data_IF_134058122208
#
_entry.id   IF_134058122208
#
_cell.length_a   1.000
_cell.length_b   1.000
_cell.length_c   1.000
_cell.angle_alpha   90.00
_cell.angle_beta   90.00
_cell.angle_gamma   90.00
#
_symmetry.space_group_name_H-M   'P 1'
#
loop_
_entity.id
_entity.type
_entity.pdbx_description
1 polymer ?
#
# COMPACT_ATOMS: atom_id res chain seq x y z
N UNK A 1 4.25 -10.03 45.99
CA UNK A 1 4.39 -11.05 44.90
C UNK A 1 5.13 -9.73 44.11
N UNK A 2 6.45 -9.89 43.60
CA UNK A 2 7.57 -9.69 43.18
C UNK A 2 7.21 -9.52 41.18
N UNK A 3 6.55 -8.73 40.55
CA UNK A 3 6.53 -8.48 39.57
C UNK A 3 7.65 -8.62 38.36
N UNK A 4 8.51 -9.66 38.46
CA UNK A 4 9.31 -9.88 36.80
C UNK A 4 9.14 -9.14 36.12
N UNK A 5 9.37 -7.73 35.42
CA UNK A 5 9.69 -7.15 34.51
C UNK A 5 10.46 -8.07 33.33
N UNK A 6 10.56 -9.18 32.65
CA UNK A 6 10.89 -9.16 31.60
C UNK A 6 11.37 -8.55 30.66
N UNK A 7 12.71 -7.55 30.49
CA UNK A 7 12.70 -6.47 29.75
C UNK A 7 13.28 -7.48 28.39
N UNK A 8 12.89 -7.72 27.46
CA UNK A 8 12.84 -8.26 25.80
C UNK A 8 14.79 -7.75 25.48
N UNK A 9 15.77 -8.45 26.04
CA UNK A 9 17.20 -7.92 25.31
C UNK A 9 17.14 -7.74 23.95
N UNK A 10 16.77 -6.44 23.17
CA UNK A 10 17.16 -6.91 21.83
C UNK A 10 18.34 -6.84 21.25
N UNK A 11 18.84 -7.56 20.76
CA UNK A 11 20.06 -8.14 19.66
C UNK A 11 20.95 -6.78 19.34
N UNK A 12 20.07 -5.61 18.51
CA UNK A 12 20.61 -4.23 18.24
C UNK A 12 19.47 -3.48 18.23
N UNK A 13 20.03 -2.59 18.01
CA UNK A 13 18.81 -1.01 18.52
C UNK A 13 17.86 -0.83 17.79
N UNK A 14 17.98 -0.94 16.24
CA UNK A 14 16.70 -1.22 15.06
C UNK A 14 15.51 -2.04 16.17
N UNK A 15 16.29 -2.95 16.43
CA UNK A 15 14.84 -4.01 17.13
C UNK A 15 13.68 -3.45 17.75
N UNK A 16 14.90 -2.36 18.67
CA UNK A 16 13.91 -1.78 19.89
C UNK A 16 12.75 -0.99 19.39
N UNK A 17 11.60 -1.44 19.85
CA UNK A 17 10.48 -0.54 19.45
C UNK A 17 10.16 0.59 19.84
N UNK A 18 10.51 1.01 20.94
CA UNK A 18 10.39 2.45 21.41
C UNK A 18 11.56 3.28 21.54
N UNK A 19 12.45 2.95 20.45
CA UNK A 19 13.43 4.09 19.67
C UNK A 19 12.58 5.10 19.15
N UNK A 20 13.04 5.65 18.51
CA UNK A 20 12.08 6.41 17.24
C UNK A 20 12.82 5.91 16.31
N UNK A 21 11.86 6.49 15.19
CA UNK A 21 11.75 5.50 14.04
C UNK A 21 12.93 5.56 13.19
N UNK A 22 13.51 6.86 12.93
CA UNK A 22 14.60 7.24 12.32
C UNK A 22 15.69 6.49 13.18
N UNK A 23 16.15 6.69 13.98
CA UNK A 23 17.34 6.17 14.83
C UNK A 23 17.06 4.88 14.47
N UNK A 24 16.29 3.94 14.25
CA UNK A 24 16.13 2.16 14.14
C UNK A 24 16.53 2.42 12.78
N UNK A 25 16.48 2.60 11.81
CA UNK A 25 16.35 3.23 10.50
C UNK A 25 17.88 3.29 10.24
N UNK A 26 18.61 4.49 10.56
CA UNK A 26 19.79 4.57 10.45
C UNK A 26 20.54 3.69 10.91
N UNK A 27 20.48 3.16 12.38
CA UNK A 27 20.91 1.88 12.99
C UNK A 27 20.43 0.34 11.88
N UNK A 28 19.60 0.46 11.18
CA UNK A 28 19.75 -1.11 10.35
C UNK A 28 20.34 -0.37 9.57
N UNK A 29 20.63 0.58 8.38
CA UNK A 29 21.05 0.94 7.42
C UNK A 29 22.58 0.90 7.52
N UNK A 30 22.90 1.45 8.79
CA UNK A 30 24.20 0.95 9.09
C UNK A 30 25.23 -0.14 9.04
N UNK A 31 24.47 -1.36 8.98
CA UNK A 31 24.95 -2.37 9.65
C UNK A 31 24.23 -3.10 8.16
N UNK A 32 24.22 -2.78 7.42
CA UNK A 32 23.80 -3.41 6.05
C UNK A 32 25.16 -2.98 5.06
N UNK A 33 25.55 -4.41 4.36
CA UNK A 33 26.15 -4.30 2.92
C UNK A 33 25.57 -3.69 1.74
N UNK A 34 26.23 -3.10 1.21
CA UNK A 34 26.04 -2.64 -0.19
C UNK A 34 25.18 -3.53 -1.03
N UNK A 35 25.34 -4.68 -1.28
CA UNK A 35 24.70 -5.89 -1.72
C UNK A 35 22.82 -6.17 -1.15
N UNK A 36 23.23 -6.23 -0.05
CA UNK A 36 21.60 -5.92 0.93
C UNK A 36 20.99 -4.85 0.89
N UNK A 37 21.80 -3.45 0.85
CA UNK A 37 20.58 -2.42 1.02
C UNK A 37 20.71 -2.65 -1.03
N UNK A 38 20.82 -3.13 -1.46
CA UNK A 38 20.75 -2.93 -3.33
C UNK A 38 18.92 -4.28 -3.44
N UNK A 39 19.43 -5.90 -2.58
CA UNK A 39 18.50 -6.47 -2.24
C UNK A 39 16.90 -6.02 -1.60
N UNK A 40 17.26 -5.06 -0.79
CA UNK A 40 16.07 -4.68 -0.06
C UNK A 40 15.20 -3.29 -0.80
N UNK A 41 15.59 -2.84 -2.13
CA UNK A 41 15.22 -2.22 -2.89
C UNK A 41 14.21 -2.40 -3.99
N UNK A 42 14.26 -4.09 -4.41
CA UNK A 42 13.38 -5.05 -4.91
C UNK A 42 12.15 -5.17 -4.04
N UNK A 43 10.96 -5.29 -5.12
CA UNK A 43 9.66 -5.83 -4.45
C UNK A 43 9.45 -7.22 -3.70
N UNK A 44 10.63 -7.84 -4.64
CA UNK A 44 10.63 -9.00 -3.46
C UNK A 44 12.20 -9.28 -2.86
N UNK A 45 12.11 -8.39 -1.63
CA UNK A 45 13.55 -8.15 -0.89
C UNK A 45 13.88 -9.71 -0.02
N UNK A 46 15.15 -9.81 -0.38
CA UNK A 46 15.48 -10.96 0.25
C UNK A 46 15.91 -11.10 2.05
N UNK A 47 15.45 -12.04 3.06
CA UNK A 47 16.07 -11.81 4.23
C UNK A 47 17.36 -11.73 4.44
N UNK A 48 17.40 -11.28 5.33
CA UNK A 48 19.04 -10.45 5.91
C UNK A 48 19.06 -11.44 7.26
N UNK A 49 19.34 -12.35 7.51
CA UNK A 49 19.36 -13.40 8.27
C UNK A 49 20.30 -12.97 9.73
N UNK A 50 21.77 -12.82 9.32
CA UNK A 50 22.41 -12.25 10.08
C UNK A 50 22.24 -11.00 10.91
N UNK A 51 21.21 -10.39 10.70
CA UNK A 51 20.20 -9.22 11.56
C UNK A 51 19.08 -9.33 12.07
N UNK A 52 18.17 -10.67 11.72
CA UNK A 52 17.19 -11.21 11.84
C UNK A 52 16.30 -10.31 11.08
N UNK A 53 16.08 -9.81 9.80
CA UNK A 53 15.65 -9.59 9.05
C UNK A 53 15.02 -10.54 8.23
N UNK A 54 13.62 -11.22 8.17
CA UNK A 54 12.36 -11.92 7.45
C UNK A 54 12.74 -11.26 5.91
N UNK A 55 12.37 -12.34 4.60
CA UNK A 55 11.98 -11.57 3.64
C UNK A 55 10.95 -10.63 3.77
N UNK A 56 10.58 -10.29 2.50
CA UNK A 56 9.33 -9.28 2.95
C UNK A 56 8.98 -9.15 1.26
N UNK A 57 7.76 -9.17 0.63
CA UNK A 57 7.05 -9.02 -0.87
C UNK A 57 6.11 -8.01 -0.49
N UNK A 58 6.39 -6.97 -1.24
CA UNK A 58 6.09 -5.34 -1.47
C UNK A 58 4.70 -5.43 -2.09
N UNK A 59 4.43 -6.94 -3.32
CA UNK A 59 3.67 -6.94 -4.19
C UNK A 59 2.26 -7.18 -3.62
N UNK A 60 1.53 -6.77 -3.30
CA UNK A 60 -0.03 -7.33 -2.69
C UNK A 60 -1.14 -6.29 -3.23
N UNK A 61 -2.21 -6.55 -4.11
CA UNK A 61 -3.18 -6.00 -4.30
C UNK A 61 -4.56 -5.72 -3.85
N UNK A 62 -5.47 -4.79 -3.37
CA UNK A 62 -6.56 -4.64 -2.76
C UNK A 62 -7.26 -3.37 -3.49
N UNK A 63 -7.77 -3.51 -4.67
CA UNK A 63 -7.91 -2.16 -5.45
C UNK A 63 -10.05 -2.83 -4.88
N UNK A 64 -10.34 -3.71 -4.91
CA UNK A 64 -12.02 -3.69 -4.48
C UNK A 64 -11.76 -5.13 -3.72
N UNK A 65 -10.91 -5.83 -2.62
CA UNK A 65 -10.58 -6.97 -2.15
C UNK A 65 -9.50 -7.35 -2.00
N UNK A 66 -9.06 -7.86 -1.21
CA UNK A 66 -7.88 -8.25 -0.94
C UNK A 66 -7.46 -9.49 -2.56
N UNK A 67 -6.27 -9.57 -3.37
CA UNK A 67 -6.44 -10.03 -4.55
C UNK A 67 -5.12 -11.45 -4.47
N UNK A 68 -5.91 -12.26 -4.93
CA UNK A 68 -4.71 -13.64 -5.14
C UNK A 68 -4.45 -13.97 -3.93
N UNK A 69 -5.19 -14.09 -3.06
CA UNK A 69 -4.63 -14.46 -1.67
C UNK A 69 -5.96 -15.61 -1.07
N UNK A 70 -6.01 -16.30 -2.03
CA UNK A 70 -6.90 -17.64 -1.33
C UNK A 70 -8.11 -16.70 -1.93
N UNK A 71 -9.22 -16.73 -0.81
CA UNK A 71 -10.97 -16.53 -1.03
C UNK A 71 -10.54 -14.92 0.17
N UNK A 72 -11.44 -14.52 0.05
CA UNK A 72 -11.18 -13.06 -0.23
C UNK A 72 -13.02 -12.19 -0.32
N UNK A 73 -13.44 -10.95 0.35
CA UNK A 73 -14.46 -10.61 -0.17
C UNK A 73 -14.34 -9.82 -1.29
N UNK A 74 -14.54 -10.13 -2.12
CA UNK A 74 -14.85 -9.06 -3.37
C UNK A 74 -16.09 -7.82 -3.62
N UNK A 75 -15.59 -6.83 -3.31
CA UNK A 75 -16.58 -5.83 -3.17
C UNK A 75 -16.83 -5.21 -4.86
N UNK A 76 -17.59 -4.43 -5.26
CA UNK A 76 -17.66 -3.47 -6.73
C UNK A 76 -16.26 -3.05 -7.00
N UNK A 77 -16.00 -3.02 -8.38
CA UNK A 77 -14.93 -2.61 -8.92
C UNK A 77 -15.12 -1.11 -8.48
N UNK A 78 -13.66 -0.48 -8.42
CA UNK A 78 -13.30 0.85 -7.52
C UNK A 78 -14.46 2.23 -8.24
N UNK A 79 -14.63 2.18 -9.79
CA UNK A 79 -15.58 2.95 -10.49
C UNK A 79 -17.15 3.13 -9.94
N UNK A 80 -17.50 1.46 -9.95
CA UNK A 80 -18.88 1.37 -8.95
C UNK A 80 -19.07 1.72 -7.80
N UNK A 81 -18.00 1.97 -6.72
CA UNK A 81 -17.90 2.19 -5.57
C UNK A 81 -18.01 3.89 -5.56
N UNK A 82 -17.14 4.49 -6.54
CA UNK A 82 -16.92 5.86 -6.47
C UNK A 82 -18.58 6.32 -7.07
N UNK A 83 -19.39 5.98 -7.84
CA UNK A 83 -20.49 6.20 -8.34
C UNK A 83 -21.80 6.19 -7.06
N UNK A 84 -21.72 5.55 -5.73
CA UNK A 84 -22.54 5.76 -4.46
C UNK A 84 -22.16 6.69 -4.14
N UNK A 85 -21.25 8.00 -4.33
CA UNK A 85 -21.22 8.92 -3.46
C UNK A 85 -20.91 9.24 -2.13
N UNK A 86 -20.55 7.81 -1.81
CA UNK A 86 -20.91 7.76 -0.22
C UNK A 86 -18.99 7.45 0.28
N UNK A 87 -18.27 8.49 0.83
CA UNK A 87 -17.10 8.31 1.67
C UNK A 87 -16.41 7.12 2.98
N UNK A 88 -17.85 7.31 3.44
CA UNK A 88 -18.10 6.60 4.88
C UNK A 88 -18.21 4.79 4.37
N UNK A 89 -19.09 4.65 3.35
CA UNK A 89 -19.37 3.22 2.46
C UNK A 89 -18.01 2.94 2.60
N UNK A 90 -16.80 3.85 1.35
CA UNK A 90 -15.49 3.76 1.29
C UNK A 90 -14.74 3.61 2.03
N UNK A 91 -14.76 4.18 3.52
CA UNK A 91 -13.96 3.84 4.14
C UNK A 91 -14.58 2.40 5.18
N UNK A 92 -15.55 1.78 5.35
CA UNK A 92 -15.86 0.83 5.65
C UNK A 92 -15.19 -0.44 4.78
N UNK A 93 -15.77 -0.20 3.74
CA UNK A 93 -14.89 -1.43 2.31
C UNK A 93 -13.90 -1.72 2.89
N UNK A 94 -12.57 -0.65 2.51
CA UNK A 94 -11.18 -0.48 3.26
C UNK A 94 -10.97 -1.06 4.01
N UNK A 95 -11.87 -0.95 5.72
CA UNK A 95 -11.14 -1.16 6.47
C UNK A 95 -11.75 -2.76 6.74
N UNK A 96 -13.26 -3.42 5.86
CA UNK A 96 -13.01 -4.85 5.80
C UNK A 96 -11.94 -5.19 5.58
N UNK A 97 -11.12 -4.87 4.10
CA UNK A 97 -10.33 -5.60 3.28
C UNK A 97 -9.18 -5.44 4.02
N UNK A 98 -8.74 -4.24 4.92
CA UNK A 98 -7.44 -4.43 5.85
C UNK A 98 -7.94 -5.39 6.78
N UNK A 99 -8.82 -5.70 7.56
CA UNK A 99 -8.94 -6.80 8.46
C UNK A 99 -8.52 -8.13 7.55
N UNK A 100 -9.35 -8.33 6.74
CA UNK A 100 -9.35 -9.82 6.09
C UNK A 100 -7.57 -9.82 5.32
N UNK A 101 -6.87 -8.63 4.65
CA UNK A 101 -5.72 -8.64 4.83
C UNK A 101 -4.65 -8.93 5.77
N UNK A 102 -4.72 -8.52 7.10
CA UNK A 102 -4.31 -8.83 8.05
C UNK A 102 -4.71 -10.11 8.56
N UNK A 103 -5.75 -10.63 8.76
CA UNK A 103 -6.49 -12.42 8.71
C UNK A 103 -5.18 -13.31 7.73
N UNK A 104 -5.50 -12.83 6.78
CA UNK A 104 -4.48 -13.65 5.62
C UNK A 104 -2.72 -13.25 5.60
N UNK A 105 -2.23 -12.11 6.06
CA UNK A 105 -1.24 -12.19 6.33
C UNK A 105 -0.57 -13.21 7.65
N UNK A 106 -1.08 -13.07 8.51
CA UNK A 106 -1.09 -13.57 9.85
C UNK A 106 -1.04 -15.26 9.72
N UNK A 107 -1.86 -15.63 8.77
CA UNK A 107 -1.97 -16.96 8.57
C UNK A 107 -0.92 -17.41 7.78
N UNK A 108 -0.69 -16.79 6.61
CA UNK A 108 0.69 -16.98 5.85
C UNK A 108 2.29 -16.62 6.80
N UNK A 109 2.14 -15.76 7.67
CA UNK A 109 3.53 -16.01 8.34
C UNK A 109 3.77 -17.08 9.70
N UNK A 110 2.18 -17.38 10.12
CA UNK A 110 2.11 -18.87 10.87
C UNK A 110 2.74 -19.95 10.01
N UNK A 111 2.68 -19.83 8.50
CA UNK A 111 3.23 -21.30 7.74
C UNK A 111 4.16 -21.32 7.36
N UNK A 112 5.19 -20.45 8.03
CA UNK A 112 6.19 -20.01 7.21
C UNK A 112 6.37 -19.07 5.73
N UNK A 113 5.38 -18.66 5.45
CA UNK A 113 5.38 -18.16 4.00
C UNK A 113 5.48 -16.52 4.15
N UNK A 114 6.19 -15.96 3.20
CA UNK A 114 6.15 -14.82 2.89
C UNK A 114 6.24 -14.09 1.24
N UNK A 115 5.77 -14.58 0.53
CA UNK A 115 5.64 -14.43 -0.91
C UNK A 115 4.89 -13.16 -1.34
N UNK A 116 4.58 -13.19 -2.72
CA UNK A 116 3.76 -12.63 -3.53
C UNK A 116 2.40 -12.52 -3.08
N UNK A 117 1.63 -11.64 -2.75
CA UNK A 117 0.28 -11.78 -2.21
C UNK A 117 0.30 -11.67 -0.63
N UNK A 118 1.37 -12.07 0.05
CA UNK A 118 1.07 -12.47 1.21
C UNK A 118 1.56 -10.91 2.80
N UNK A 119 2.01 -10.34 1.72
CA UNK A 119 2.43 -9.23 2.43
C UNK A 119 1.31 -8.25 3.03
N UNK A 120 1.38 -6.93 3.87
CA UNK A 120 1.18 -5.77 4.46
C UNK A 120 0.88 -4.24 3.45
N UNK A 121 1.73 -4.26 2.33
CA UNK A 121 1.69 -3.13 1.39
C UNK A 121 1.37 -3.22 0.26
N UNK A 122 0.15 -2.40 0.18
CA UNK A 122 -0.79 -2.80 -0.55
C UNK A 122 -0.78 -1.80 -2.10
N UNK A 123 -0.63 -2.21 -3.15
CA UNK A 123 -0.79 -0.92 -4.30
C UNK A 123 -1.94 -0.41 -5.09
N UNK A 124 -2.53 0.13 -3.86
CA UNK A 124 -3.85 0.63 -4.39
C UNK A 124 -4.17 1.77 -2.62
N UNK A 125 -4.63 2.79 -3.15
CA UNK A 125 -6.05 2.51 -3.80
C UNK A 125 -5.20 3.07 -5.61
N UNK A 126 -5.47 3.05 -7.01
CA UNK A 126 -5.50 3.70 -7.97
C UNK A 126 -6.30 4.84 -7.91
N UNK A 127 -5.42 6.64 -7.75
CA UNK A 127 -6.14 7.52 -8.05
C UNK A 127 -5.90 8.07 -9.27
N UNK A 128 -5.56 7.74 -10.41
CA UNK A 128 -5.28 8.41 -11.49
C UNK A 128 -6.43 9.30 -12.03
N UNK A 129 -6.70 10.08 -12.60
CA UNK A 129 -8.05 10.19 -13.25
C UNK A 129 -7.96 9.78 -14.68
N UNK A 130 -9.62 9.03 -14.79
CA UNK A 130 -9.72 8.43 -15.78
C UNK A 130 -10.40 9.23 -16.98
N UNK A 131 -9.44 9.88 -17.67
CA UNK A 131 -9.40 10.90 -19.25
C UNK A 131 -9.12 10.10 -20.28
N UNK A 132 -9.18 8.92 -20.68
CA UNK A 132 -9.19 7.93 -22.34
C UNK A 132 -9.85 6.79 -22.09
N UNK A 133 -11.09 6.95 -22.69
CA UNK A 133 -11.75 5.76 -22.35
C UNK A 133 -11.31 4.39 -22.85
N UNK A 134 -10.25 4.43 -23.46
CA UNK A 134 -9.91 3.29 -24.34
C UNK A 134 -8.58 2.64 -23.24
N UNK A 135 -8.36 3.42 -22.08
CA UNK A 135 -7.41 3.02 -21.22
C UNK A 135 -8.23 1.37 -20.97
N UNK A 136 -7.38 0.52 -20.80
CA UNK A 136 -7.62 -0.84 -20.28
C UNK A 136 -8.20 -0.83 -18.62
N UNK A 137 -7.50 -0.09 -17.56
CA UNK A 137 -7.98 -0.26 -16.50
C UNK A 137 -8.90 1.37 -15.57
N UNK A 138 -9.47 1.26 -16.36
CA UNK A 138 -10.03 2.64 -16.22
C UNK A 138 -11.28 2.15 -15.18
N UNK A 139 -11.77 1.05 -14.95
CA UNK A 139 -12.75 0.91 -13.86
C UNK A 139 -11.76 0.44 -12.78
N UNK A 140 -10.96 0.43 -12.49
CA UNK A 140 -9.85 0.51 -10.88
C UNK A 140 -9.80 1.94 -10.58
N UNK A 141 -10.36 3.12 -11.37
CA UNK A 141 -10.58 4.46 -10.72
C UNK A 141 -11.34 4.92 -10.32
N UNK A 142 -11.58 6.10 -9.38
CA UNK A 142 -12.86 6.29 -9.01
C UNK A 142 -13.49 7.58 -10.32
N UNK A 143 -12.80 7.52 -11.46
CA UNK A 143 -13.20 8.36 -12.16
C UNK A 143 -12.59 9.62 -12.55
N UNK A 144 -13.22 10.35 -13.55
CA UNK A 144 -12.20 11.75 -14.37
C UNK A 144 -12.48 12.82 -13.04
N UNK A 145 -13.54 13.11 -11.85
CA UNK A 145 -13.29 14.20 -11.26
C UNK A 145 -11.98 14.10 -10.07
N UNK A 146 -11.63 15.25 -9.74
CA UNK A 146 -10.48 14.97 -9.04
C UNK A 146 -10.55 14.94 -7.50
N UNK A 147 -11.76 16.33 -7.43
CA UNK A 147 -12.26 15.88 -6.20
C UNK A 147 -12.69 14.75 -5.40
N UNK A 148 -13.73 14.35 -6.02
CA UNK A 148 -14.51 13.23 -5.64
C UNK A 148 -13.13 11.62 -5.67
N UNK A 149 -12.19 11.85 -6.32
CA UNK A 149 -11.18 10.77 -6.59
C UNK A 149 -10.68 11.13 -5.02
N UNK A 150 -10.40 12.41 -4.73
CA UNK A 150 -9.22 12.40 -3.46
C UNK A 150 -9.98 12.64 -2.49
N UNK A 151 -11.44 12.96 -2.07
CA UNK A 151 -12.45 12.47 -1.47
C UNK A 151 -12.27 11.07 -0.81
N UNK A 152 -12.61 9.67 -2.31
CA UNK A 152 -13.07 8.84 -2.09
C UNK A 152 -11.59 8.13 -1.35
N UNK A 153 -10.34 8.55 -2.00
CA UNK A 153 -8.98 7.70 -2.04
C UNK A 153 -8.32 8.35 -0.74
N UNK A 154 -9.04 9.40 0.13
CA UNK A 154 -8.74 9.46 1.48
C UNK A 154 -9.42 8.21 2.52
N UNK A 155 -10.27 8.21 2.42
CA UNK A 155 -10.98 7.45 3.01
C UNK A 155 -10.91 5.94 2.76
N UNK A 156 -10.44 5.48 1.71
CA UNK A 156 -10.03 4.25 1.30
C UNK A 156 -8.56 3.83 2.16
N UNK A 157 -7.51 4.88 2.12
CA UNK A 157 -6.12 4.71 2.68
C UNK A 157 -6.19 4.97 4.48
N UNK A 158 -7.00 5.96 4.95
CA UNK A 158 -8.01 5.66 6.32
C UNK A 158 -8.18 3.98 6.93
N UNK A 159 -9.17 3.78 6.08
CA UNK A 159 -9.52 2.06 6.50
C UNK A 159 -8.78 1.36 6.29
N UNK A 160 -8.05 1.73 5.00
CA UNK A 160 -6.31 0.19 4.92
C UNK A 160 -5.50 0.89 5.97
N UNK A 161 -4.91 1.67 6.36
CA UNK A 161 -4.18 2.23 7.32
C UNK A 161 -4.40 1.87 9.16
N UNK A 162 -5.12 1.89 9.18
CA UNK A 162 -6.40 2.00 10.46
C UNK A 162 -6.00 3.35 11.40
N UNK A 163 -6.15 3.76 12.52
CA UNK A 163 -6.00 4.69 13.37
C UNK A 163 -5.22 4.10 14.50
N UNK A 164 -4.66 3.57 14.52
CA UNK A 164 -3.60 3.07 15.77
C UNK A 164 -2.22 4.15 15.19
N UNK A 165 -1.66 5.16 16.26
CA UNK A 165 -0.83 6.28 16.30
C UNK A 165 0.38 5.74 16.16
N UNK A 166 1.15 4.19 16.72
CA UNK A 166 2.40 3.99 16.55
C UNK A 166 2.21 2.67 15.37
N UNK A 167 1.17 2.00 14.84
CA UNK A 167 1.23 1.02 14.23
C UNK A 167 0.24 1.00 12.81
N UNK A 168 0.67 0.99 11.74
CA UNK A 168 -0.33 1.19 10.66
C UNK A 168 -1.01 -0.28 10.55
N UNK A 169 -1.97 -0.61 10.31
CA UNK A 169 -2.75 -1.55 10.42
C UNK A 169 -2.21 -2.26 8.63
N UNK A 170 -2.39 -1.88 8.09
CA UNK A 170 -1.23 -1.65 6.53
C UNK A 170 -1.49 -0.95 5.64
N UNK A 171 -0.40 -1.14 4.97
CA UNK A 171 0.54 0.27 3.89
C UNK A 171 -0.28 0.61 2.74
N UNK A 172 -1.35 1.40 2.38
CA UNK A 172 -1.74 1.90 1.43
C UNK A 172 -0.81 2.77 0.35
N UNK A 173 -0.65 2.35 -0.89
CA UNK A 173 0.16 3.33 -1.65
C UNK A 173 -0.72 3.48 -2.97
N UNK A 174 -1.02 4.85 -2.96
CA UNK A 174 -1.77 5.55 -4.08
C UNK A 174 -0.93 5.66 -5.13
N UNK A 175 -1.37 5.14 -6.15
CA UNK A 175 -1.02 4.92 -7.47
C UNK A 175 -1.70 5.58 -8.63
N UNK A 176 -1.15 6.16 -10.06
CA UNK A 176 -0.09 5.56 -10.36
C UNK A 176 0.52 7.35 -10.70
N UNK A 177 1.50 7.86 -9.84
CA UNK A 177 2.39 9.02 -10.18
C UNK A 177 3.03 9.23 -11.25
N UNK A 178 2.04 10.53 -11.97
CA UNK A 178 0.96 11.20 -11.81
C UNK A 178 -0.17 11.17 -12.93
N UNK A 179 0.71 11.38 -14.05
CA UNK A 179 -0.21 11.29 -15.22
C UNK A 179 0.05 10.50 -16.13
N UNK A 180 -1.14 8.96 -15.34
CA UNK A 180 -1.09 8.29 -16.34
C UNK A 180 -2.66 7.69 -16.88
N UNK A 181 -2.69 6.54 -17.66
CA UNK A 181 -3.72 6.85 -18.07
C UNK A 181 -4.11 7.15 -19.97
N UNK A 182 -3.43 6.51 -20.96
CA UNK A 182 -3.53 6.51 -22.25
C UNK A 182 -3.77 5.39 -22.82
N UNK A 183 -4.29 5.33 -24.23
CA UNK A 183 -4.75 4.45 -24.97
C UNK A 183 -3.89 2.87 -24.39
N UNK A 184 -4.83 1.83 -24.27
CA UNK A 184 -4.20 0.30 -23.70
C UNK A 184 -3.29 -0.30 -24.65
N UNK A 185 -3.08 0.18 -25.78
CA UNK A 185 -2.28 -0.67 -26.72
C UNK A 185 -0.55 0.22 -26.24
N UNK A 186 -0.68 1.47 -26.27
CA UNK A 186 0.30 2.34 -26.21
C UNK A 186 0.83 2.50 -24.60
N UNK A 187 0.62 1.35 -23.57
CA UNK A 187 0.32 1.66 -22.43
C UNK A 187 2.06 1.45 -22.06
N UNK A 188 2.84 1.06 -22.80
CA UNK A 188 4.06 0.96 -22.23
C UNK A 188 5.22 2.32 -22.96
N UNK A 189 4.39 2.62 -23.77
CA UNK A 189 5.37 3.66 -25.03
C UNK A 189 4.52 4.86 -24.70
N UNK A 190 3.67 5.22 -23.64
CA UNK A 190 2.69 6.50 -24.33
C UNK A 190 3.18 7.90 -23.57
N UNK A 191 3.66 8.34 -23.81
CA UNK A 191 4.28 10.20 -23.33
C UNK A 191 3.16 10.69 -23.00
N UNK A 192 2.75 11.06 -21.72
CA UNK A 192 1.50 11.74 -20.92
C UNK A 192 2.04 13.59 -20.83
N UNK A 193 1.59 13.89 -22.15
CA UNK A 193 2.38 15.07 -22.23
C UNK A 193 0.97 16.11 -21.42
N UNK A 194 0.92 16.93 -20.59
CA UNK A 194 0.01 17.42 -20.20
C UNK A 194 0.26 19.32 -19.89
N UNK A 195 0.01 19.97 -19.67
CA UNK A 195 0.03 21.87 -19.42
C UNK A 195 0.60 21.68 -18.00
N UNK A 196 1.16 22.53 -17.18
CA UNK A 196 1.73 22.45 -15.70
C UNK A 196 0.29 23.23 -14.93
N UNK A 197 -0.68 23.55 -15.65
CA UNK A 197 -2.05 23.81 -14.93
C UNK A 197 -3.17 22.97 -15.19
N UNK A 198 -3.13 22.00 -15.90
CA UNK A 198 -3.80 20.38 -15.70
C UNK A 198 -3.05 19.87 -15.08
N UNK A 199 -1.33 19.33 -15.01
CA UNK A 199 -1.02 18.59 -13.88
C UNK A 199 -1.54 19.28 -12.60
N UNK A 200 -1.27 20.37 -12.06
CA UNK A 200 -1.50 21.17 -10.61
C UNK A 200 -3.27 21.13 -10.51
N UNK A 201 -4.33 21.15 -11.08
CA UNK A 201 -5.47 21.30 -11.12
C UNK A 201 -6.55 20.40 -11.20
N UNK A 202 -6.08 19.02 -12.26
CA UNK A 202 -6.60 17.96 -12.14
C UNK A 202 -5.50 16.83 -11.89
N UNK A 203 -4.57 16.31 -11.90
CA UNK A 203 -3.93 15.05 -12.29
C UNK A 203 -2.98 15.34 -10.52
N UNK A 204 -2.37 16.28 -9.89
CA UNK A 204 -1.77 16.43 -8.52
C UNK A 204 -2.68 16.22 -7.08
N UNK A 205 -4.41 17.09 -7.71
CA UNK A 205 -5.00 17.36 -6.38
C UNK A 205 -5.64 15.67 -5.47
N UNK A 206 -5.42 14.86 -6.07
CA UNK A 206 -5.34 13.40 -5.42
C UNK A 206 -4.21 12.80 -5.24
N UNK A 207 -3.21 13.60 -4.76
CA UNK A 207 -2.01 12.55 -4.47
C UNK A 207 -1.65 14.03 -3.45
N UNK A 208 -2.12 15.02 -2.88
CA UNK A 208 -2.24 15.93 -1.56
C UNK A 208 -2.53 15.24 -0.30
#
# INVERSE_FOLDING_TARGET
MLSITVTAQHAFPFQNPDLPLEQRVNDLVSRMTLQEKVGQMLYNAPAIERLGIPAYNWWNEALHGVARAGRATVFPQAIGLAATWDPDLMFRVATAISDEARAKHHESVRRGHRGIYEGLTFWSPNINIFRDPRWGRGMETFGEDPFLTGSLAVQFVKGMQGNDPKYLKTVATPKHFAVHSGPEPDRHAFDAVVSERDLRETYLPAFR
#
